data_IF_994234715690
#
_entry.id   IF_994234715690
#
_cell.length_a   1.000
_cell.length_b   1.000
_cell.length_c   1.000
_cell.angle_alpha   90.00
_cell.angle_beta   90.00
_cell.angle_gamma   90.00
#
_symmetry.space_group_name_H-M   'P 1'
#
loop_
_entity.id
_entity.type
_entity.pdbx_description
1 polymer ?
#
# COMPACT_ATOMS: atom_id res chain seq x y z
N UNK A 1 -21.05 -11.10 -5.41
CA UNK A 1 -19.94 -12.26 -4.88
C UNK A 1 -18.63 -12.03 -4.30
N UNK A 2 -18.26 -11.97 -3.76
CA UNK A 2 -16.75 -11.41 -3.61
C UNK A 2 -15.55 -12.65 -3.28
N UNK A 3 -14.22 -12.79 -4.07
CA UNK A 3 -13.37 -13.64 -4.10
C UNK A 3 -12.17 -13.51 -3.24
N UNK A 4 -11.74 -13.79 -2.26
CA UNK A 4 -10.54 -13.27 -1.53
C UNK A 4 -9.46 -14.23 -1.80
N UNK A 5 -8.30 -14.03 -1.66
CA UNK A 5 -7.36 -14.85 -1.83
C UNK A 5 -5.63 -14.20 -0.97
N UNK A 6 -5.48 -15.13 -0.60
CA UNK A 6 -4.37 -15.21 0.62
C UNK A 6 -3.07 -15.78 0.04
N UNK A 7 -1.74 -15.31 -0.66
CA UNK A 7 -1.22 -16.31 -1.21
C UNK A 7 0.31 -16.04 -0.17
N UNK A 8 0.51 -16.98 0.79
CA UNK A 8 1.93 -17.29 1.32
C UNK A 8 2.57 -18.76 1.48
N UNK A 9 3.73 -18.91 1.68
CA UNK A 9 4.66 -20.19 1.90
C UNK A 9 3.97 -21.05 1.13
N UNK A 10 4.05 -20.77 0.04
CA UNK A 10 3.75 -22.03 -1.09
C UNK A 10 2.41 -22.40 -1.32
N UNK A 11 1.66 -21.81 -0.37
CA UNK A 11 -0.20 -22.06 -0.96
C UNK A 11 -1.11 -20.77 -0.72
N UNK A 12 -1.84 -20.91 -1.83
CA UNK A 12 -2.67 -20.00 -2.02
C UNK A 12 -4.56 -20.72 -1.48
N UNK A 13 -4.61 -19.90 -0.77
CA UNK A 13 -5.89 -19.21 0.25
C UNK A 13 -6.96 -19.25 -0.69
N UNK A 14 -8.23 -19.73 -0.87
CA UNK A 14 -9.32 -18.83 -1.10
C UNK A 14 -10.82 -19.27 -0.86
N UNK A 15 -11.53 -17.96 -0.72
CA UNK A 15 -12.82 -17.92 -0.05
C UNK A 15 -13.67 -17.21 -1.10
N UNK A 16 -14.52 -18.09 -1.52
CA UNK A 16 -15.86 -16.92 -2.46
C UNK A 16 -16.75 -16.94 -1.05
N UNK A 17 -17.52 -15.62 -1.19
CA UNK A 17 -18.65 -15.02 -0.04
C UNK A 17 -19.45 -14.24 -0.75
N UNK A 18 -20.70 -14.84 -0.35
CA UNK A 18 -22.19 -14.18 -1.14
C UNK A 18 -22.69 -13.07 0.51
N UNK A 19 -23.26 -12.05 -0.13
CA UNK A 19 -23.67 -11.02 0.57
C UNK A 19 -25.19 -10.93 0.36
N UNK A 20 -26.17 -10.72 1.32
CA UNK A 20 -27.76 -10.13 0.22
C UNK A 20 -28.04 -9.04 -0.04
N UNK A 21 -27.08 -8.14 0.65
CA UNK A 21 -26.99 -7.12 0.22
C UNK A 21 -26.16 -5.83 1.10
N UNK A 22 -25.55 -5.21 1.20
CA UNK A 22 -24.25 -3.80 1.47
C UNK A 22 -24.09 -3.78 3.06
N UNK A 23 -25.06 -4.26 3.57
CA UNK A 23 -24.83 -4.32 5.32
C UNK A 23 -25.76 -5.93 5.95
N UNK A 24 -25.91 -6.49 5.00
CA UNK A 24 -26.51 -7.95 5.45
C UNK A 24 -25.18 -8.67 5.62
N UNK A 25 -26.05 -10.01 6.37
CA UNK A 25 -24.80 -11.04 6.94
C UNK A 25 -23.72 -11.36 5.80
N UNK A 26 -23.09 -12.21 5.84
CA UNK A 26 -22.13 -12.13 4.86
C UNK A 26 -21.93 -14.09 5.36
N UNK A 27 -22.28 -14.76 3.94
CA UNK A 27 -22.20 -16.29 4.09
C UNK A 27 -21.05 -16.58 3.36
N UNK A 28 -20.44 -17.72 3.72
CA UNK A 28 -19.28 -18.34 2.91
C UNK A 28 -19.57 -19.27 2.03
N UNK A 29 -19.91 -19.27 0.31
CA UNK A 29 -20.06 -20.29 -0.30
C UNK A 29 -18.85 -21.05 -0.36
N UNK A 30 -17.57 -20.87 -1.07
CA UNK A 30 -16.59 -21.49 -0.76
C UNK A 30 -15.53 -21.01 -0.26
N UNK A 31 -14.40 -22.64 -0.05
CA UNK A 31 -13.33 -22.52 0.80
C UNK A 31 -12.58 -23.11 -0.20
N UNK A 32 -11.48 -23.15 -0.46
CA UNK A 32 -10.40 -23.87 -1.13
C UNK A 32 -8.80 -23.56 -0.84
N UNK A 33 -8.09 -24.58 -0.98
CA UNK A 33 -6.33 -24.18 -1.18
C UNK A 33 -5.67 -25.16 -1.85
N UNK A 34 -4.53 -24.45 -2.19
CA UNK A 34 -3.87 -25.34 -3.16
C UNK A 34 -2.39 -24.92 -3.11
N UNK A 35 -1.68 -26.04 -3.10
CA UNK A 35 -0.03 -25.71 -3.41
C UNK A 35 0.41 -25.34 -4.38
N UNK A 36 1.71 -24.32 -4.47
CA UNK A 36 2.25 -23.87 -5.43
C UNK A 36 3.85 -23.79 -4.79
N UNK A 37 4.78 -23.99 -6.42
CA UNK A 37 6.36 -24.29 -5.92
C UNK A 37 6.50 -22.96 -5.24
N UNK A 38 7.25 -22.42 -4.06
CA UNK A 38 8.09 -21.38 -3.26
C UNK A 38 8.51 -21.01 -4.16
N UNK A 39 9.45 -21.55 -4.76
CA UNK A 39 10.27 -21.07 -6.30
C UNK A 39 9.68 -19.70 -7.27
N UNK A 40 8.46 -20.18 -7.14
CA UNK A 40 7.28 -18.70 -8.54
C UNK A 40 6.97 -17.73 -7.69
N UNK A 41 7.33 -17.28 -6.43
CA UNK A 41 6.92 -15.90 -5.29
C UNK A 41 7.91 -15.98 -4.86
N UNK A 42 8.60 -14.63 -4.66
CA UNK A 42 9.51 -14.40 -4.01
C UNK A 42 9.45 -13.16 -3.46
N UNK A 43 10.77 -12.21 -2.68
CA UNK A 43 10.32 -10.93 -2.16
C UNK A 43 10.15 -9.77 -3.25
N UNK A 44 10.88 -10.04 -3.97
CA UNK A 44 10.38 -9.84 -5.68
C UNK A 44 9.11 -9.36 -6.32
N UNK A 45 8.10 -10.40 -5.74
CA UNK A 45 7.19 -10.76 -6.62
C UNK A 45 6.62 -11.84 -6.80
N UNK A 46 5.99 -11.89 -8.31
CA UNK A 46 5.37 -13.43 -8.34
C UNK A 46 6.78 -13.49 -9.73
N UNK A 47 7.44 -14.57 -10.28
CA UNK A 47 8.49 -14.83 -10.96
C UNK A 47 7.97 -15.27 -11.95
N UNK A 48 7.00 -16.79 -11.87
CA UNK A 48 6.74 -17.57 -13.03
C UNK A 48 5.34 -17.27 -13.00
N UNK A 49 4.96 -15.88 -13.71
CA UNK A 49 3.61 -15.29 -13.23
C UNK A 49 2.33 -16.32 -14.79
N UNK A 50 2.99 -16.83 -15.64
CA UNK A 50 2.46 -17.55 -16.42
C UNK A 50 2.01 -19.11 -16.21
N UNK A 51 3.07 -19.63 -15.57
CA UNK A 51 2.55 -21.06 -14.52
C UNK A 51 1.81 -20.53 -13.57
N UNK A 52 1.76 -19.97 -12.79
CA UNK A 52 1.21 -19.53 -11.50
C UNK A 52 -0.35 -19.24 -11.96
N UNK A 53 -0.14 -18.22 -12.98
CA UNK A 53 -1.83 -18.03 -13.85
C UNK A 53 -2.76 -18.94 -14.42
N UNK A 54 -1.81 -20.07 -15.30
CA UNK A 54 -2.28 -21.57 -15.34
C UNK A 54 -3.27 -22.71 -14.19
N UNK A 55 -2.02 -22.37 -13.24
CA UNK A 55 -2.62 -23.42 -12.50
C UNK A 55 -3.51 -22.57 -11.46
N UNK A 56 -3.46 -21.12 -11.48
CA UNK A 56 -4.97 -20.65 -11.04
C UNK A 56 -5.94 -20.52 -11.52
N UNK A 57 -6.17 -20.45 -12.67
CA UNK A 57 -7.31 -20.68 -13.66
C UNK A 57 -7.62 -22.42 -13.83
N UNK A 58 -6.73 -23.11 -13.70
CA UNK A 58 -7.25 -24.65 -13.56
C UNK A 58 -8.51 -24.33 -12.26
N UNK A 59 -7.33 -24.04 -10.96
CA UNK A 59 -8.26 -24.34 -9.78
C UNK A 59 -9.43 -23.82 -9.69
N UNK A 60 -9.64 -22.04 -10.22
CA UNK A 60 -10.90 -21.55 -10.69
C UNK A 60 -12.09 -22.49 -11.04
N UNK A 61 -11.44 -23.25 -12.34
CA UNK A 61 -12.25 -23.60 -13.57
C UNK A 61 -13.00 -25.30 -12.60
N UNK A 62 -12.12 -25.88 -12.02
CA UNK A 62 -12.39 -27.37 -11.48
C UNK A 62 -13.32 -27.34 -10.43
N UNK A 63 -13.05 -26.18 -9.56
CA UNK A 63 -13.79 -25.59 -8.74
C UNK A 63 -15.37 -24.76 -8.60
N UNK A 64 -15.35 -24.78 -10.11
CA UNK A 64 -16.81 -23.60 -10.73
C UNK A 64 -16.68 -22.44 -9.54
N UNK A 65 -15.74 -21.79 -9.70
CA UNK A 65 -15.96 -20.51 -9.31
C UNK A 65 -15.79 -19.73 -10.52
N UNK A 66 -16.63 -18.71 -10.71
CA UNK A 66 -16.80 -17.64 -11.89
C UNK A 66 -16.91 -16.65 -11.93
N UNK A 67 -16.45 -15.94 -10.80
CA UNK A 67 -15.80 -14.92 -9.89
C UNK A 67 -14.81 -14.66 -11.29
N UNK A 68 -14.29 -12.95 -11.46
CA UNK A 68 -13.63 -12.33 -11.98
C UNK A 68 -12.68 -11.55 -11.56
N UNK A 69 -13.23 -10.67 -10.55
CA UNK A 69 -12.47 -9.92 -9.82
C UNK A 69 -12.27 -10.61 -8.34
N UNK A 70 -11.13 -10.69 -7.98
CA UNK A 70 -10.57 -10.87 -6.58
C UNK A 70 -10.30 -9.59 -5.67
N UNK A 71 -10.16 -9.55 -4.60
CA UNK A 71 -9.08 -8.97 -3.56
C UNK A 71 -8.40 -9.96 -3.30
N UNK A 72 -7.14 -9.89 -3.23
CA UNK A 72 -6.01 -10.66 -2.85
C UNK A 72 -4.87 -9.87 -2.28
N UNK A 73 -4.20 -11.12 -1.34
CA UNK A 73 -3.08 -10.61 -0.37
C UNK A 73 -1.64 -11.19 -0.80
N UNK A 74 -0.67 -10.91 -0.71
CA UNK A 74 0.78 -11.63 -0.63
C UNK A 74 1.57 -11.02 -0.09
N UNK A 75 1.73 -12.06 1.14
CA UNK A 75 2.54 -11.78 2.40
C UNK A 75 4.18 -11.79 1.71
N UNK A 76 4.54 -10.25 1.64
CA UNK A 76 6.23 -9.63 0.88
C UNK A 76 6.46 -8.88 2.13
N UNK A 77 7.70 -9.66 2.27
CA UNK A 77 8.30 -9.05 3.42
C UNK A 77 9.19 -7.79 3.12
N UNK A 78 8.81 -7.46 1.24
CA UNK A 78 9.10 -6.00 1.23
C UNK A 78 8.51 -4.47 1.69
N UNK A 79 7.06 -5.05 2.25
CA UNK A 79 5.99 -4.42 2.06
C UNK A 79 7.16 -3.39 3.96
N UNK A 80 7.04 -2.26 3.67
CA UNK A 80 7.64 -1.46 4.81
C UNK A 80 6.18 -0.43 5.29
N UNK A 81 5.79 -0.46 6.77
CA UNK A 81 5.26 0.42 7.45
C UNK A 81 5.88 1.09 8.44
N UNK A 82 5.35 2.53 7.95
CA UNK A 82 5.82 3.55 8.70
C UNK A 82 4.41 4.66 9.22
N UNK A 83 4.78 5.10 10.42
CA UNK A 83 4.47 6.29 10.89
C UNK A 83 4.87 7.66 10.47
N UNK A 84 4.60 8.80 9.88
CA UNK A 84 4.70 9.53 9.89
C UNK A 84 4.11 10.91 10.14
N UNK A 85 4.49 11.84 10.88
CA UNK A 85 3.65 13.19 11.29
C UNK A 85 4.22 13.95 9.53
N UNK A 86 3.18 14.82 9.14
CA UNK A 86 2.67 15.95 8.27
C UNK A 86 2.69 17.17 8.74
N UNK A 87 3.13 18.47 8.44
CA UNK A 87 2.48 19.35 8.48
C UNK A 87 0.40 19.48 7.54
N UNK A 88 -0.13 20.41 8.59
CA UNK A 88 -1.38 20.31 7.94
C UNK A 88 -1.47 20.64 6.47
N UNK A 89 -1.42 20.51 5.54
CA UNK A 89 -1.65 21.52 4.24
C UNK A 89 -2.98 21.03 3.53
N UNK A 90 -3.29 21.53 2.22
CA UNK A 90 -4.58 21.57 0.92
C UNK A 90 -4.49 19.76 1.31
N UNK A 91 -5.31 18.98 1.23
CA UNK A 91 -5.68 17.39 1.06
C UNK A 91 -5.56 17.02 -0.28
N UNK A 92 -5.84 18.27 -1.70
CA UNK A 92 -5.30 17.62 -2.76
C UNK A 92 -3.58 17.68 -3.02
N UNK A 93 -2.89 17.97 -2.17
CA UNK A 93 -1.58 18.22 -1.97
C UNK A 93 -0.99 17.45 -1.15
N UNK A 94 -1.56 16.31 -0.17
CA UNK A 94 -1.40 15.59 0.68
C UNK A 94 -0.91 14.33 0.22
N UNK A 95 -1.06 14.16 -0.87
CA UNK A 95 -0.37 12.71 -1.64
C UNK A 95 0.81 12.88 -1.73
N UNK A 96 1.07 14.07 -2.53
CA UNK A 96 2.32 14.61 -3.43
C UNK A 96 3.79 14.39 -1.55
N UNK A 97 2.91 15.31 -0.64
CA UNK A 97 4.17 15.76 0.43
C UNK A 97 4.10 14.30 0.99
N UNK A 98 3.11 13.43 1.22
CA UNK A 98 3.44 12.49 2.02
C UNK A 98 4.47 10.97 1.45
N UNK A 99 4.07 11.23 -0.11
CA UNK A 99 5.75 10.44 -0.70
C UNK A 99 6.70 11.06 -0.94
N UNK A 100 6.97 12.37 -0.82
CA UNK A 100 8.54 13.37 -0.75
C UNK A 100 8.61 12.38 0.97
N UNK A 101 8.30 12.68 1.90
CA UNK A 101 8.44 12.90 3.78
C UNK A 101 8.94 11.34 3.59
N UNK A 102 7.90 10.51 2.87
CA UNK A 102 8.46 8.83 2.89
C UNK A 102 9.74 8.83 2.10
N UNK A 103 9.81 8.86 0.85
CA UNK A 103 11.08 8.50 -0.11
C UNK A 103 12.49 9.51 0.80
N UNK A 104 12.13 10.41 1.45
CA UNK A 104 13.30 11.18 2.20
C UNK A 104 13.67 10.53 3.16
N UNK A 105 12.18 10.21 4.65
CA UNK A 105 12.80 9.02 5.95
C UNK A 105 13.24 7.98 5.44
N UNK A 106 12.89 7.28 4.46
CA UNK A 106 12.97 6.16 4.08
C UNK A 106 14.15 5.48 3.12
N UNK A 107 15.01 6.54 2.69
CA UNK A 107 15.98 6.67 0.94
C UNK A 107 15.10 5.69 0.40
N UNK A 108 13.82 5.67 -0.24
CA UNK A 108 13.69 5.25 -1.17
C UNK A 108 13.30 5.87 -2.83
N UNK A 109 13.22 4.89 -3.77
CA UNK A 109 13.24 5.31 -4.82
C UNK A 109 11.93 5.99 -5.57
N UNK A 110 11.85 6.08 -6.48
CA UNK A 110 10.15 6.49 -6.95
C UNK A 110 9.37 5.50 -7.82
N UNK A 111 9.92 4.47 -7.84
CA UNK A 111 9.64 3.05 -8.39
C UNK A 111 8.90 2.42 -7.16
N UNK A 112 9.14 2.71 -5.64
CA UNK A 112 8.27 1.94 -4.98
C UNK A 112 6.79 2.75 -4.77
N UNK A 113 5.57 1.86 -5.42
CA UNK A 113 4.26 1.88 -4.88
C UNK A 113 4.07 2.10 -3.36
N UNK A 114 3.37 3.55 -3.11
CA UNK A 114 2.94 3.98 -1.63
C UNK A 114 1.38 4.27 -1.75
N UNK A 115 1.09 3.86 -0.46
CA UNK A 115 -0.46 3.98 0.24
C UNK A 115 -0.02 4.59 1.34
N UNK A 116 -0.77 5.33 1.66
CA UNK A 116 -1.59 5.84 2.99
C UNK A 116 -2.76 6.05 3.50
N UNK A 117 -2.60 6.31 4.99
CA UNK A 117 -4.20 6.30 5.89
C UNK A 117 -3.53 7.28 6.67
N UNK A 118 -4.62 8.89 6.75
CA UNK A 118 -4.64 9.47 7.52
C UNK A 118 -5.14 8.78 9.12
N UNK A 119 -4.25 8.79 10.06
CA UNK A 119 -4.89 8.11 11.15
C UNK A 119 -5.37 8.95 11.93
N UNK A 120 -4.95 10.50 12.38
CA UNK A 120 -5.42 11.59 12.96
C UNK A 120 -4.48 12.36 12.63
N UNK A 121 -5.34 13.87 13.03
CA UNK A 121 -4.98 15.10 12.85
C UNK A 121 -4.29 15.81 14.26
N UNK A 122 -3.30 15.93 14.85
CA UNK A 122 -3.15 16.61 16.02
C UNK A 122 -2.55 18.15 15.60
N UNK A 123 -3.19 19.12 16.94
CA UNK A 123 -2.91 20.25 16.63
C UNK A 123 -1.91 20.07 17.61
N UNK A 124 -0.75 20.81 17.54
CA UNK A 124 0.37 21.37 18.46
C UNK A 124 0.22 23.05 18.87
N UNK A 125 -0.02 23.19 20.01
CA UNK A 125 -0.21 24.76 20.23
C UNK A 125 1.64 24.84 20.14
N UNK A 126 2.02 25.21 19.37
CA UNK A 126 3.13 25.90 18.77
C UNK A 126 3.54 27.44 19.42
N UNK A 127 4.14 27.75 20.20
CA UNK A 127 4.53 28.79 20.27
C UNK A 127 5.67 28.88 19.61
N UNK A 128 4.92 30.27 18.93
CA UNK A 128 5.73 30.44 17.70
C UNK A 128 7.10 31.50 18.02
N UNK A 129 8.19 30.62 17.75
CA UNK A 129 9.60 31.08 17.76
C UNK A 129 9.53 32.57 16.33
N UNK A 130 9.43 33.69 16.24
CA UNK A 130 9.41 34.67 15.70
C UNK A 130 11.08 34.37 15.35
N UNK A 131 11.54 34.33 13.83
CA UNK A 131 13.25 34.96 13.99
C UNK A 131 13.32 35.93 13.32
N UNK A 132 13.34 36.91 14.02
CA UNK A 132 13.80 38.53 13.56
C UNK A 132 15.01 38.68 12.79
N UNK A 133 15.60 39.02 11.68
CA UNK A 133 16.55 38.66 11.00
C UNK A 133 16.69 40.14 10.65
N UNK A 134 17.78 41.20 11.00
CA UNK A 134 18.04 42.69 10.87
C UNK A 134 18.18 42.83 9.80
N UNK A 135 17.65 43.66 8.81
CA UNK A 135 17.84 44.22 7.63
C UNK A 135 19.46 44.19 6.81
N UNK A 136 20.19 44.95 7.96
CA UNK A 136 21.13 45.18 7.66
C UNK A 136 22.78 43.91 7.28
N UNK A 137 21.63 42.80 7.90
CA UNK A 137 22.49 41.97 7.51
C UNK A 137 22.49 41.41 5.87
N UNK A 138 21.55 41.83 5.30
CA UNK A 138 20.91 41.70 3.39
C UNK A 138 21.77 42.86 3.04
N UNK A 139 22.25 43.72 2.80
CA UNK A 139 22.79 44.83 2.16
C UNK A 139 24.35 44.38 1.91
N UNK A 140 24.79 43.94 3.01
CA UNK A 140 26.70 44.02 2.47
C UNK A 140 26.89 42.67 1.96
N UNK A 141 25.88 42.28 0.67
CA UNK A 141 26.61 41.37 -0.62
C UNK A 141 26.65 42.02 -1.94
N UNK A 142 26.44 43.67 -1.94
CA UNK A 142 25.94 44.24 -2.84
C UNK A 142 27.13 45.25 -3.67
N UNK A 143 28.34 45.29 -2.94
CA UNK A 143 29.30 45.94 -2.77
C UNK A 143 30.54 45.29 -2.49
N UNK A 144 31.09 43.94 -3.80
CA UNK A 144 32.82 43.68 -4.36
C UNK A 144 32.88 43.87 -5.35
N UNK A 145 33.79 45.03 -5.89
CA UNK A 145 34.61 45.80 -7.05
C UNK A 145 33.93 44.93 -8.35
#
# INVERSE_FOLDING_TARGET
MALSLEIRSGFVYMVESKSKSKSGPISISKTLFFEFPESWIDNQGVREVDEFGEMLAQHLTKNNIREKDCIFCINNSSIIYRELMIPKIDDKKTPFIVRSEMMNALNLTPDYIMDFIVLEEIQKEEEAIAVEVPEKAVENESKEN
#
